data_IF_548850629418
#
_entry.id   IF_548850629418
#
_cell.length_a   1.000
_cell.length_b   1.000
_cell.length_c   1.000
_cell.angle_alpha   90.00
_cell.angle_beta   90.00
_cell.angle_gamma   90.00
#
_symmetry.space_group_name_H-M   'P 1'
#
loop_
_entity.id
_entity.type
_entity.pdbx_description
1 polymer ?
#
# COMPACT_ATOMS: atom_id res chain seq x y z
N UNK A 1 -9.60 -7.06 -9.75
CA UNK A 1 -10.17 -5.71 -9.02
C UNK A 1 -9.00 -5.45 -8.55
N UNK A 2 -7.97 -6.15 -7.96
CA UNK A 2 -6.88 -5.21 -7.41
C UNK A 2 -5.37 -4.08 -8.91
N UNK A 3 -5.71 -5.25 -10.09
CA UNK A 3 -5.05 -4.68 -10.86
C UNK A 3 -6.04 -3.58 -11.72
N UNK A 4 -7.28 -3.43 -11.62
CA UNK A 4 -8.34 -2.44 -11.57
C UNK A 4 -8.36 -1.41 -11.39
N UNK A 5 -8.00 -1.15 -9.58
CA UNK A 5 -7.24 -0.20 -9.19
C UNK A 5 -5.95 0.09 -9.31
N UNK A 6 -5.30 -0.68 -9.88
CA UNK A 6 -3.80 -0.20 -10.57
C UNK A 6 -4.06 0.69 -11.78
N UNK A 7 -4.83 0.52 -12.68
CA UNK A 7 -5.44 0.54 -13.84
C UNK A 7 -5.99 2.51 -13.50
N UNK A 8 -6.61 2.55 -12.31
CA UNK A 8 -7.87 3.91 -12.18
C UNK A 8 -6.48 4.53 -11.37
N UNK A 9 -5.63 4.03 -10.39
CA UNK A 9 -4.59 4.62 -10.13
C UNK A 9 -3.41 5.82 -11.07
N UNK A 10 -3.21 5.23 -12.29
CA UNK A 10 -2.28 5.10 -13.30
C UNK A 10 -0.76 4.53 -12.35
N UNK A 11 -0.07 4.83 -14.10
CA UNK A 11 0.99 3.70 -13.51
C UNK A 11 2.16 4.28 -12.60
N UNK A 12 2.31 5.72 -12.57
CA UNK A 12 2.88 6.01 -11.24
C UNK A 12 2.67 6.37 -9.72
N UNK A 13 1.47 5.59 -9.51
CA UNK A 13 1.29 5.68 -8.17
C UNK A 13 1.15 4.27 -7.95
N UNK A 14 0.84 2.92 -9.00
CA UNK A 14 0.77 1.78 -9.23
C UNK A 14 1.85 1.21 -9.03
N UNK A 15 2.90 1.60 -9.42
CA UNK A 15 4.38 1.45 -9.01
C UNK A 15 5.49 2.16 -7.82
N UNK A 16 3.86 2.08 -6.40
CA UNK A 16 4.26 2.63 -5.13
C UNK A 16 4.24 1.59 -4.21
N UNK A 17 4.66 1.62 -2.67
CA UNK A 17 4.07 0.81 -2.03
C UNK A 17 2.59 1.50 -1.52
N UNK A 18 2.67 2.99 -1.60
CA UNK A 18 1.12 3.10 -1.07
C UNK A 18 0.14 3.05 -2.21
N UNK A 19 0.69 2.56 -3.22
CA UNK A 19 -0.19 1.97 -4.58
C UNK A 19 -1.01 0.89 -4.79
N UNK A 20 0.34 0.10 -4.18
CA UNK A 20 -0.51 -1.75 -3.46
C UNK A 20 -0.67 -1.59 -2.20
N UNK A 21 -0.52 -0.65 -1.20
CA UNK A 21 -1.42 -0.70 0.09
C UNK A 21 -2.80 -0.53 -0.10
N UNK A 22 -3.05 0.67 -1.22
CA UNK A 22 -4.19 0.45 -1.28
C UNK A 22 -5.29 -0.23 -2.50
N UNK A 23 -4.64 -0.76 -3.13
CA UNK A 23 -5.17 -2.09 -4.23
C UNK A 23 -5.23 -3.46 -3.26
N UNK A 24 -3.95 -3.47 -2.22
CA UNK A 24 -4.16 -4.19 -1.57
C UNK A 24 -5.53 -4.09 -0.33
N UNK A 25 -6.21 -3.38 0.03
CA UNK A 25 -6.93 -2.80 1.04
C UNK A 25 -8.20 -3.29 0.32
N UNK A 26 -8.72 -2.89 -0.43
CA UNK A 26 -9.63 -2.66 -1.85
C UNK A 26 -9.87 -4.06 -1.65
N UNK A 27 -8.95 -4.88 -2.29
CA UNK A 27 -8.96 -6.28 -2.61
C UNK A 27 -10.19 -7.10 -1.31
N UNK A 28 -9.09 -7.09 -0.30
CA UNK A 28 -9.70 -7.44 0.75
C UNK A 28 -10.36 -7.16 1.75
N UNK A 29 -10.24 -5.99 1.44
CA UNK A 29 -12.33 -5.66 1.53
C UNK A 29 -13.21 -6.00 1.51
N UNK A 30 -13.26 -6.70 0.23
CA UNK A 30 -14.19 -7.31 -0.85
C UNK A 30 -14.30 -8.54 -0.56
N UNK A 31 -13.09 -8.72 -0.57
CA UNK A 31 -13.11 -10.29 -0.08
C UNK A 31 -13.75 -10.82 1.69
N UNK A 32 -13.19 -9.69 2.25
CA UNK A 32 -13.94 -9.81 3.84
C UNK A 32 -15.65 -9.50 3.90
N UNK A 33 -15.82 -9.39 3.12
CA UNK A 33 -17.41 -8.68 2.38
C UNK A 33 -18.11 -10.03 1.99
N UNK A 34 -17.44 -10.75 1.54
CA UNK A 34 -17.93 -12.06 1.26
C UNK A 34 -17.97 -13.25 1.70
N UNK A 35 -16.90 -13.11 2.66
CA UNK A 35 -15.77 -14.48 3.35
C UNK A 35 -16.43 -14.15 4.61
N UNK A 36 -16.07 -12.98 4.86
CA UNK A 36 -17.11 -12.33 6.48
C UNK A 36 -15.24 -12.39 7.52
N UNK A 37 -14.02 -13.15 7.14
CA UNK A 37 -13.29 -12.62 7.50
C UNK A 37 -11.80 -12.87 6.80
N UNK A 38 -10.82 -12.23 7.45
CA UNK A 38 -9.73 -12.47 6.83
C UNK A 38 -8.54 -13.66 6.80
N UNK A 39 -7.70 -14.27 5.42
CA UNK A 39 -7.09 -15.15 5.60
C UNK A 39 -6.30 -15.72 6.83
N UNK A 40 -5.35 -14.40 7.08
CA UNK A 40 -4.49 -14.37 7.83
C UNK A 40 -4.46 -13.50 8.87
N UNK A 41 -3.25 -13.50 9.84
CA UNK A 41 -3.58 -12.20 10.94
C UNK A 41 -2.76 -10.62 9.87
N UNK A 42 -2.42 -11.12 8.84
CA UNK A 42 -1.15 -10.26 8.41
C UNK A 42 -1.77 -9.42 7.19
N UNK A 43 -2.84 -9.89 6.96
CA UNK A 43 -3.85 -9.07 6.10
C UNK A 43 -4.71 -8.03 7.11
N UNK A 44 -5.41 -8.91 8.45
CA UNK A 44 -6.39 -8.29 8.78
C UNK A 44 -4.91 -7.08 9.59
N UNK A 45 -4.11 -6.70 10.03
CA UNK A 45 -3.11 -6.11 10.44
C UNK A 45 -2.92 -5.09 9.48
N UNK A 46 -2.82 -5.28 8.11
CA UNK A 46 -2.86 -4.31 6.82
C UNK A 46 -3.73 -3.36 6.61
N UNK A 47 -5.16 -4.54 7.14
CA UNK A 47 -6.56 -3.65 6.83
C UNK A 47 -6.63 -2.35 7.71
N UNK A 48 -5.77 -2.93 9.06
CA UNK A 48 -6.13 -1.45 10.13
C UNK A 48 -4.93 -0.48 9.84
N UNK A 49 -4.11 -0.52 9.03
CA UNK A 49 -3.16 0.21 8.31
C UNK A 49 -4.25 1.71 7.75
N UNK A 50 -3.86 2.94 8.42
CA UNK A 50 -4.29 3.80 7.50
C UNK A 50 -3.93 4.62 6.15
N UNK A 51 -4.50 4.40 5.06
CA UNK A 51 -4.14 4.71 4.54
C UNK A 51 -3.37 6.29 3.74
N UNK A 52 -2.23 6.38 4.21
CA UNK A 52 -2.23 7.89 4.26
C UNK A 52 -0.48 7.41 3.72
N UNK A 53 0.35 8.78 4.01
CA UNK A 53 1.99 9.35 3.71
C UNK A 53 2.56 8.99 4.77
N UNK A 54 2.21 8.55 5.61
CA UNK A 54 3.09 8.09 6.87
C UNK A 54 3.93 7.00 6.36
N UNK A 55 5.50 7.54 6.91
CA UNK A 55 6.71 6.17 6.28
C UNK A 55 6.53 5.10 6.99
N UNK A 56 6.27 5.27 8.25
CA UNK A 56 6.38 4.66 9.19
C UNK A 56 4.93 3.34 8.56
N UNK A 57 4.09 3.41 8.43
CA UNK A 57 3.17 3.04 7.80
C UNK A 57 3.37 2.15 6.66
N UNK A 58 3.59 3.13 5.87
CA UNK A 58 4.26 2.42 4.55
C UNK A 58 5.30 1.60 4.21
N UNK A 59 6.13 1.42 5.28
CA UNK A 59 7.00 0.54 5.52
C UNK A 59 5.80 -0.44 6.19
N UNK A 60 5.37 -0.53 7.34
CA UNK A 60 4.70 -1.60 8.14
C UNK A 60 4.22 -2.08 7.58
N UNK A 61 3.57 -1.59 5.97
CA UNK A 61 2.52 -2.20 4.88
C UNK A 61 3.31 -3.24 4.15
N UNK A 62 4.81 -3.13 3.53
CA UNK A 62 5.88 -3.86 3.22
C UNK A 62 6.01 -4.96 3.83
N UNK A 63 6.13 -4.87 5.40
CA UNK A 63 6.47 -6.13 5.90
C UNK A 63 5.15 -7.20 6.07
N UNK A 64 4.09 -6.24 6.16
CA UNK A 64 2.78 -7.14 5.73
C UNK A 64 2.74 -7.99 4.85
N UNK A 65 2.87 -7.54 3.82
CA UNK A 65 2.58 -7.73 2.51
C UNK A 65 3.46 -9.06 2.08
N UNK A 66 4.65 -8.49 2.65
CA UNK A 66 5.72 -10.10 2.82
C UNK A 66 5.74 -10.85 3.31
N UNK A 67 5.28 -10.93 4.51
CA UNK A 67 4.62 -11.72 5.46
C UNK A 67 3.67 -12.78 5.20
N UNK A 68 2.56 -12.04 4.69
CA UNK A 68 1.97 -12.81 3.90
C UNK A 68 2.00 -13.31 2.49
N UNK A 69 2.37 -12.81 1.25
CA UNK A 69 2.79 -13.59 0.50
C UNK A 69 4.40 -13.87 -0.14
N UNK A 70 5.46 -13.72 1.23
CA UNK A 70 6.68 -14.07 0.88
C UNK A 70 7.57 -13.15 0.50
N UNK A 71 8.79 -13.72 0.58
CA UNK A 71 9.97 -12.25 0.03
C UNK A 71 10.23 -12.55 -0.90
N UNK A 72 9.53 -13.45 -1.52
CA UNK A 72 9.72 -12.76 -3.25
C UNK A 72 8.53 -12.22 -4.10
N UNK A 73 7.74 -11.76 -3.28
CA UNK A 73 7.58 -10.49 -3.38
C UNK A 73 8.05 -9.09 -3.08
N UNK A 74 8.30 -8.41 -4.35
CA UNK A 74 9.67 -7.70 -3.95
C UNK A 74 8.58 -6.21 -3.89
N UNK A 75 7.69 -5.89 -2.91
CA UNK A 75 7.19 -5.00 -3.03
C UNK A 75 8.38 -3.90 -2.24
N UNK A 76 9.23 -4.27 -1.05
CA UNK A 76 10.61 -3.87 -0.85
C UNK A 76 11.62 -3.03 -2.01
N UNK A 77 11.48 -3.18 -3.17
CA UNK A 77 11.90 -2.25 -3.75
C UNK A 77 11.20 -1.42 -5.04
N UNK A 78 10.30 -1.39 -4.67
CA UNK A 78 8.79 -0.03 -4.93
C UNK A 78 9.21 1.00 -4.15
N UNK A 79 9.12 2.61 -4.55
CA UNK A 79 9.41 3.52 -4.18
C UNK A 79 8.07 3.31 -2.64
N UNK A 80 8.15 4.10 -1.89
CA UNK A 80 7.60 4.26 -0.67
C UNK A 80 5.83 5.29 -0.97
N UNK A 81 6.28 5.97 -1.60
CA UNK A 81 5.59 7.04 -2.20
C UNK A 81 5.21 6.85 -3.88
N UNK A 82 4.27 7.19 -5.05
CA UNK A 82 4.30 7.55 -5.57
C UNK A 82 5.52 8.40 -6.36
N UNK A 83 6.41 8.04 -7.50
CA UNK A 83 7.77 9.31 -7.88
C UNK A 83 7.59 10.50 -7.68
N UNK A 84 6.18 11.24 -7.85
CA UNK A 84 6.94 12.45 -7.77
C UNK A 84 6.65 12.92 -6.54
N UNK A 85 6.00 12.12 -5.28
CA UNK A 85 6.14 12.41 -4.08
C UNK A 85 7.41 11.91 -3.57
N UNK A 86 8.17 11.32 -3.93
CA UNK A 86 9.37 10.05 -3.78
C UNK A 86 10.49 11.37 -3.88
N UNK A 87 10.56 12.23 -5.11
CA UNK A 87 11.13 13.33 -5.37
C UNK A 87 10.57 14.47 -4.23
N UNK A 88 9.61 14.83 -3.77
CA UNK A 88 9.46 15.91 -2.81
C UNK A 88 10.02 15.46 -1.88
N UNK A 89 10.06 14.24 -1.35
CA UNK A 89 10.66 13.81 -0.05
C UNK A 89 12.14 13.89 -0.14
N UNK A 90 12.96 13.40 -1.05
CA UNK A 90 14.08 13.90 -1.23
C UNK A 90 15.00 15.37 -1.23
N UNK A 91 14.04 16.18 -2.12
CA UNK A 91 14.32 17.65 -1.88
C UNK A 91 13.76 18.21 -0.81
N UNK A 92 13.05 18.33 -0.06
CA UNK A 92 12.41 18.69 0.84
C UNK A 92 12.57 18.47 2.46
N UNK A 93 12.47 16.94 2.36
CA UNK A 93 13.03 16.11 3.79
C UNK A 93 11.86 15.63 4.37
N UNK A 94 10.58 16.24 4.00
CA UNK A 94 9.07 15.87 4.38
C UNK A 94 8.26 16.12 3.55
N UNK A 95 6.87 15.46 3.97
CA UNK A 95 5.89 14.80 3.08
C UNK A 95 4.88 15.14 4.09
N UNK A 96 3.73 15.42 4.00
CA UNK A 96 2.54 16.03 4.60
C UNK A 96 2.00 14.71 5.19
N UNK A 97 1.43 13.94 6.18
CA UNK A 97 0.99 12.82 6.63
C UNK A 97 -0.06 12.39 5.73
N UNK A 98 -1.07 13.54 5.63
CA UNK A 98 -2.39 13.19 5.42
C UNK A 98 -2.34 13.16 3.88
N UNK A 99 -2.77 11.97 3.09
CA UNK A 99 -3.52 12.15 1.61
C UNK A 99 -4.52 13.47 0.95
N UNK A 100 -3.84 13.81 0.19
CA UNK A 100 -5.29 14.93 -0.38
C UNK A 100 -6.69 14.17 -0.55
N UNK A 101 -7.80 14.75 -0.65
CA UNK A 101 -9.13 14.20 -0.45
C UNK A 101 -9.34 14.05 -1.98
#
# INVERSE_FOLDING_TARGET
IHETKHLQQGLLTALSVYGELEAWQLEWKIYHRMIGRYPRKAIEDLMALPLSWDREVLKKAVELMQAYSGKGYRIDLLPLYPIGKEIQYKIFGTIPKTTPA
#
